data_IF_605150988827
#
_entry.id   IF_605150988827
#
_cell.length_a   1.000
_cell.length_b   1.000
_cell.length_c   1.000
_cell.angle_alpha   90.00
_cell.angle_beta   90.00
_cell.angle_gamma   90.00
#
_symmetry.space_group_name_H-M   'P 1'
#
loop_
_entity.id
_entity.type
_entity.pdbx_description
1 polymer ?
#
# COMPACT_ATOMS: atom_id res chain seq x y z
N UNK A 1 15.25 -7.17 5.76
CA UNK A 1 14.57 -8.12 6.91
C UNK A 1 13.47 -8.50 5.28
N UNK A 2 13.08 -9.67 5.70
CA UNK A 2 12.29 -10.22 4.63
C UNK A 2 10.58 -9.53 5.08
N UNK A 3 9.54 -9.92 3.79
CA UNK A 3 8.54 -9.83 4.15
C UNK A 3 7.32 -10.21 5.80
N UNK A 4 7.38 -11.66 5.32
CA UNK A 4 7.13 -12.54 6.27
C UNK A 4 7.87 -12.15 7.37
N UNK A 5 9.08 -11.75 8.01
CA UNK A 5 9.30 -11.79 9.16
C UNK A 5 8.65 -10.36 10.14
N UNK A 6 8.66 -9.56 9.12
CA UNK A 6 7.75 -8.08 9.39
C UNK A 6 6.71 -8.15 10.01
N UNK A 7 5.83 -8.90 8.75
CA UNK A 7 4.23 -9.43 9.32
C UNK A 7 4.56 -10.54 10.34
N UNK A 8 4.96 -11.23 10.85
CA UNK A 8 5.34 -11.96 11.95
C UNK A 8 5.50 -11.13 13.16
N UNK A 9 6.00 -10.14 13.21
CA UNK A 9 6.49 -9.26 14.28
C UNK A 9 5.49 -8.18 14.65
N UNK A 10 4.44 -7.25 13.72
CA UNK A 10 3.66 -6.64 13.37
C UNK A 10 2.18 -7.32 14.14
N UNK A 11 2.03 -8.56 14.04
CA UNK A 11 1.37 -9.24 14.61
C UNK A 11 1.80 -9.57 16.04
N UNK A 12 2.75 -10.35 16.19
CA UNK A 12 3.10 -10.13 17.29
C UNK A 12 2.65 -9.08 18.29
N UNK A 13 3.41 -7.83 17.82
CA UNK A 13 2.93 -6.68 18.80
C UNK A 13 1.47 -6.38 18.95
N UNK A 14 0.59 -6.63 18.60
CA UNK A 14 -0.65 -6.46 18.30
C UNK A 14 -1.45 -7.20 19.40
N UNK A 15 -0.96 -8.38 19.24
CA UNK A 15 -1.42 -9.31 19.91
C UNK A 15 -0.90 -10.27 20.89
N UNK A 16 0.07 -10.08 21.23
CA UNK A 16 1.10 -9.82 22.67
C UNK A 16 2.10 -11.83 21.86
N UNK A 17 2.00 -11.95 20.43
CA UNK A 17 2.31 -13.38 20.16
C UNK A 17 3.54 -13.74 20.39
N UNK A 18 4.26 -14.49 19.82
CA UNK A 18 5.83 -14.75 19.50
C UNK A 18 6.36 -15.48 18.24
N UNK A 19 5.27 -15.09 16.82
CA UNK A 19 5.53 -15.67 16.26
C UNK A 19 6.77 -15.58 14.86
N UNK A 20 7.41 -14.28 15.41
CA UNK A 20 8.61 -13.90 14.69
C UNK A 20 9.86 -14.79 15.27
N UNK A 21 9.85 -14.93 16.43
CA UNK A 21 10.94 -15.78 17.10
C UNK A 21 10.52 -17.33 16.93
N UNK A 22 9.02 -18.31 16.76
CA UNK A 22 8.72 -19.44 16.60
C UNK A 22 8.73 -19.64 15.71
N UNK A 23 8.88 -19.19 14.65
CA UNK A 23 9.17 -19.26 12.96
C UNK A 23 10.10 -18.42 12.57
N UNK A 24 10.87 -17.67 13.05
CA UNK A 24 12.10 -16.37 12.61
C UNK A 24 13.22 -17.40 12.69
N UNK A 25 13.19 -18.23 13.89
CA UNK A 25 14.87 -18.72 14.51
C UNK A 25 15.38 -19.96 13.39
N UNK A 26 14.41 -20.75 13.03
CA UNK A 26 14.66 -21.43 12.23
C UNK A 26 14.84 -21.32 10.70
N UNK A 27 15.88 -21.29 10.28
CA UNK A 27 16.02 -20.72 8.33
C UNK A 27 15.08 -21.69 7.60
N UNK A 28 13.51 -20.74 7.73
CA UNK A 28 13.02 -21.60 6.63
C UNK A 28 12.95 -20.85 5.96
N UNK A 29 12.48 -21.98 4.47
CA UNK A 29 12.79 -20.95 2.95
C UNK A 29 11.15 -20.28 2.74
N UNK A 30 11.28 -19.36 1.88
CA UNK A 30 9.76 -18.75 1.60
C UNK A 30 9.03 -19.29 1.37
N UNK A 31 9.13 -20.61 1.01
CA UNK A 31 7.29 -21.15 1.01
C UNK A 31 7.00 -21.42 2.12
N UNK A 32 7.53 -22.16 3.20
CA UNK A 32 7.57 -22.41 4.42
C UNK A 32 7.43 -20.95 4.91
N UNK A 33 7.86 -20.06 5.19
CA UNK A 33 7.27 -18.25 5.81
C UNK A 33 5.78 -18.39 5.15
N UNK A 34 5.65 -18.54 4.16
CA UNK A 34 4.20 -17.94 3.16
C UNK A 34 2.95 -18.94 3.68
N UNK A 35 3.08 -20.44 3.94
CA UNK A 35 2.76 -21.15 4.73
C UNK A 35 2.13 -20.37 6.25
N UNK A 36 3.19 -20.60 6.80
CA UNK A 36 3.69 -20.09 8.24
C UNK A 36 2.56 -18.61 8.39
N UNK A 37 2.09 -17.50 7.51
CA UNK A 37 1.35 -16.48 7.30
C UNK A 37 -0.32 -17.10 7.28
N UNK A 38 -0.34 -17.77 6.15
CA UNK A 38 -1.57 -18.07 5.77
C UNK A 38 -2.41 -19.00 7.43
N UNK A 39 -1.49 -19.88 7.90
CA UNK A 39 -1.99 -20.16 9.09
C UNK A 39 -2.21 -19.33 10.53
N UNK A 40 -1.37 -18.16 10.44
CA UNK A 40 -1.33 -17.00 11.33
C UNK A 40 -2.58 -16.28 11.00
N UNK A 41 -2.98 -15.94 9.51
CA UNK A 41 -4.05 -14.78 9.13
C UNK A 41 -5.06 -15.49 9.45
N UNK A 42 -5.35 -16.80 9.31
CA UNK A 42 -6.44 -18.08 9.56
C UNK A 42 -6.89 -17.47 10.66
N UNK A 43 -5.73 -18.29 11.85
CA UNK A 43 -5.53 -18.37 13.29
C UNK A 43 -6.39 -17.32 13.65
N UNK A 44 -6.15 -15.77 13.48
CA UNK A 44 -6.09 -14.93 14.26
C UNK A 44 -7.14 -13.54 13.06
N UNK A 45 -8.04 -14.21 12.30
CA UNK A 45 -8.85 -13.75 11.59
C UNK A 45 -9.02 -12.23 10.88
N UNK A 46 -7.65 -12.64 10.25
CA UNK A 46 -6.97 -11.58 9.25
C UNK A 46 -7.62 -11.31 8.13
N UNK A 47 -8.80 -10.22 8.06
CA UNK A 47 -9.41 -10.37 6.78
C UNK A 47 -9.02 -9.71 5.54
N UNK A 48 -7.43 -8.42 5.53
CA UNK A 48 -6.95 -8.06 4.80
C UNK A 48 -5.77 -8.42 5.14
N UNK A 49 -4.47 -8.15 3.96
CA UNK A 49 -3.11 -7.52 3.95
C UNK A 49 -2.63 -6.44 3.27
N UNK A 50 -2.75 -5.34 3.84
CA UNK A 50 -1.88 -4.53 2.92
C UNK A 50 -0.73 -4.13 3.07
N UNK A 51 0.24 -3.82 2.21
CA UNK A 51 1.43 -3.80 2.09
C UNK A 51 2.01 -2.57 1.35
N UNK A 52 2.51 -1.38 2.08
CA UNK A 52 2.66 -0.13 1.93
C UNK A 52 4.55 -0.21 1.49
N UNK A 53 3.97 0.89 0.39
CA UNK A 53 5.95 1.33 -0.21
C UNK A 53 6.53 -0.31 -0.74
N UNK A 54 5.87 -1.19 -2.07
CA UNK A 54 6.40 -2.25 -1.52
C UNK A 54 7.69 -1.87 -2.47
N UNK A 55 8.14 -0.98 -3.26
CA UNK A 55 9.57 -0.54 -4.17
C UNK A 55 10.73 -0.07 -2.94
N UNK A 56 10.07 -0.35 -1.39
CA UNK A 56 10.81 -0.45 -0.56
C UNK A 56 12.02 -1.88 -0.31
N UNK A 57 10.76 -2.68 -0.39
CA UNK A 57 11.25 -4.58 -0.07
C UNK A 57 12.25 -4.59 -0.76
N UNK A 58 14.01 -4.62 -0.51
CA UNK A 58 14.71 -5.00 -0.68
C UNK A 58 15.24 -6.93 -0.90
N UNK A 59 14.57 -6.85 -2.15
CA UNK A 59 15.09 -8.43 -2.69
C UNK A 59 16.77 -8.42 -3.23
N UNK A 60 17.50 -9.02 -2.15
CA UNK A 60 19.12 -9.13 -2.72
C UNK A 60 19.50 -8.92 -4.39
N UNK A 61 20.31 -7.79 -3.95
CA UNK A 61 20.81 -7.34 -5.20
C UNK A 61 21.13 -8.19 -6.81
N UNK A 62 21.27 -9.12 -6.78
CA UNK A 62 21.45 -10.29 -7.85
C UNK A 62 20.64 -10.69 -8.75
N UNK A 63 19.46 -10.82 -8.21
CA UNK A 63 18.65 -11.29 -9.02
C UNK A 63 16.98 -10.86 -9.13
N UNK A 64 17.11 -9.19 -9.32
CA UNK A 64 16.50 -8.35 -8.29
C UNK A 64 15.46 -7.95 -9.20
N UNK A 65 14.17 -8.08 -9.66
CA UNK A 65 12.84 -7.83 -10.24
C UNK A 65 12.09 -9.65 -10.34
N UNK A 66 12.36 -10.57 -11.16
CA UNK A 66 11.59 -11.61 -11.46
C UNK A 66 11.18 -12.25 -9.82
N UNK A 67 12.31 -12.66 -9.76
CA UNK A 67 11.99 -13.12 -8.13
C UNK A 67 11.29 -12.50 -6.97
N UNK A 68 11.14 -11.02 -7.46
CA UNK A 68 10.18 -10.07 -6.77
C UNK A 68 8.49 -10.62 -6.73
N UNK A 69 8.35 -10.63 -7.80
CA UNK A 69 7.02 -10.63 -8.73
C UNK A 69 6.85 -12.50 -8.27
N UNK A 70 7.72 -13.69 -8.60
CA UNK A 70 7.25 -14.49 -7.87
C UNK A 70 7.16 -14.84 -6.60
N UNK A 71 7.95 -14.19 -5.53
CA UNK A 71 7.17 -13.96 -4.36
C UNK A 71 6.15 -13.50 -4.10
N UNK A 72 5.93 -12.11 -4.68
CA UNK A 72 4.16 -11.78 -4.42
C UNK A 72 3.22 -12.91 -5.15
N UNK A 73 3.44 -13.26 -6.34
CA UNK A 73 2.56 -14.33 -6.97
C UNK A 73 2.62 -15.47 -5.97
N UNK A 74 3.78 -15.92 -5.47
CA UNK A 74 3.37 -16.94 -4.28
C UNK A 74 2.56 -16.58 -3.19
N UNK A 75 3.28 -15.20 -2.96
CA UNK A 75 2.24 -15.15 -1.90
C UNK A 75 0.47 -14.60 -1.32
N UNK A 76 0.08 -14.00 -3.10
CA UNK A 76 -0.99 -13.79 -2.84
C UNK A 76 -1.84 -15.38 -3.12
N UNK A 77 -1.15 -16.45 -3.95
CA UNK A 77 -2.11 -17.64 -4.10
C UNK A 77 -1.70 -18.43 -2.35
N UNK A 78 -0.62 -18.47 -1.98
CA UNK A 78 -0.64 -19.34 -0.76
C UNK A 78 -1.42 -18.14 0.86
N UNK A 79 -1.17 -17.25 0.89
CA UNK A 79 -1.67 -16.55 1.96
C UNK A 79 -2.99 -16.63 2.67
N UNK A 80 -4.13 -16.55 1.85
CA UNK A 80 -5.29 -16.96 1.82
C UNK A 80 -6.51 -16.03 2.44
N UNK A 81 -6.31 -14.93 2.12
CA UNK A 81 -6.35 -13.42 1.96
C UNK A 81 -6.36 -12.44 1.30
N UNK A 82 -7.17 -11.70 1.25
CA UNK A 82 -6.86 -10.28 0.44
C UNK A 82 -5.67 -9.83 0.54
N UNK A 83 -4.82 -9.37 -0.40
CA UNK A 83 -3.44 -8.78 -0.74
C UNK A 83 -3.18 -7.44 -1.35
N UNK A 84 -3.62 -5.96 -0.72
CA UNK A 84 -3.99 -4.85 -1.18
C UNK A 84 -2.23 -4.29 -1.34
N UNK A 85 -1.52 -4.20 -2.40
CA UNK A 85 -0.20 -3.85 -2.96
C UNK A 85 -0.04 -2.24 -3.33
N UNK A 86 0.18 -1.24 -2.33
CA UNK A 86 0.45 0.20 -2.28
C UNK A 86 1.87 0.34 -2.17
N UNK A 87 2.15 1.60 -3.72
CA UNK A 87 3.53 2.04 -3.65
C UNK A 87 3.55 3.30 -4.44
N UNK A 88 4.64 3.81 -4.95
CA UNK A 88 5.29 5.24 -5.51
C UNK A 88 4.62 4.54 -6.92
N UNK A 89 4.28 5.40 -8.16
CA UNK A 89 4.79 5.51 -9.83
C UNK A 89 6.49 4.43 -9.49
N UNK A 90 7.37 4.33 -8.86
CA UNK A 90 8.45 3.49 -8.86
C UNK A 90 7.97 2.05 -9.46
N UNK A 91 6.91 1.55 -8.28
CA UNK A 91 6.72 0.55 -8.43
C UNK A 91 5.42 -0.31 -9.55
N UNK A 92 5.28 0.71 -10.53
CA UNK A 92 4.50 0.50 -11.37
C UNK A 92 4.89 -0.68 -12.25
N UNK A 93 6.16 -1.02 -12.59
CA UNK A 93 6.72 -2.71 -13.37
C UNK A 93 6.07 -3.34 -12.83
N UNK A 94 6.41 -3.59 -11.75
CA UNK A 94 5.64 -4.76 -10.93
C UNK A 94 4.57 -4.78 -11.09
N UNK A 95 3.46 -4.19 -10.77
CA UNK A 95 1.96 -4.09 -10.86
C UNK A 95 2.01 -4.87 -12.73
N UNK A 96 2.37 -3.83 -13.48
CA UNK A 96 2.36 -4.44 -15.08
C UNK A 96 2.86 -5.68 -15.29
N UNK A 97 3.51 -6.29 -15.00
CA UNK A 97 3.56 -8.16 -15.07
C UNK A 97 2.71 -9.05 -14.49
N UNK A 98 2.12 -8.32 -13.46
CA UNK A 98 0.80 -9.56 -12.35
C UNK A 98 -0.26 -8.82 -13.15
N UNK A 99 -0.57 -7.67 -13.88
CA UNK A 99 -1.41 -7.72 -14.54
C UNK A 99 -1.65 -8.51 -15.81
N UNK A 100 -0.24 -8.85 -16.41
CA UNK A 100 -0.48 -9.90 -17.25
C UNK A 100 -0.84 -11.03 -16.75
N UNK A 101 -0.33 -11.63 -15.92
CA UNK A 101 -0.72 -12.96 -15.10
C UNK A 101 -2.31 -12.92 -14.88
N UNK A 102 -2.43 -11.81 -14.55
CA UNK A 102 -3.88 -11.85 -13.24
C UNK A 102 -5.25 -11.72 -14.39
N UNK A 103 -4.78 -11.29 -15.67
CA UNK A 103 -5.97 -11.45 -16.48
C UNK A 103 -7.02 -12.40 -16.80
N UNK A 104 -7.05 -13.78 -16.14
CA UNK A 104 -7.93 -14.58 -16.30
C UNK A 104 -8.76 -14.22 -14.97
N UNK A 105 -9.07 -13.81 -14.16
CA UNK A 105 -10.32 -13.81 -12.89
C UNK A 105 -10.68 -12.08 -12.48
N UNK A 106 -10.10 -11.06 -12.47
CA UNK A 106 -10.86 -9.43 -11.97
C UNK A 106 -9.85 -8.70 -12.91
N UNK A 107 -11.20 -7.99 -13.17
CA UNK A 107 -11.90 -6.67 -14.30
C UNK A 107 -10.75 -5.59 -13.35
N UNK A 108 -10.20 -5.50 -12.36
CA UNK A 108 -9.61 -4.50 -11.75
C UNK A 108 -8.01 -4.70 -11.26
N UNK A 109 -6.99 -5.16 -11.67
CA UNK A 109 -5.94 -5.32 -11.64
C UNK A 109 -4.59 -4.54 -11.42
N UNK A 110 -5.32 -3.29 -11.31
CA UNK A 110 -4.49 -2.00 -10.71
C UNK A 110 -5.42 -0.57 -10.48
N UNK A 111 -5.30 -0.07 -9.34
CA UNK A 111 -6.28 0.98 -9.52
C UNK A 111 -5.48 2.46 -9.65
N UNK A 112 -4.71 2.91 -10.98
CA UNK A 112 -3.81 3.99 -10.57
C UNK A 112 -4.69 5.08 -9.93
N UNK A 113 -4.16 5.66 -9.04
CA UNK A 113 -4.51 6.52 -8.38
C UNK A 113 -3.85 8.37 -9.06
N UNK A 114 -4.68 9.09 -9.70
CA UNK A 114 -4.08 10.15 -9.61
C UNK A 114 -4.03 11.09 -9.32
N UNK A 115 -3.14 12.29 -9.19
CA UNK A 115 -3.39 13.48 -8.57
C UNK A 115 -4.82 14.05 -8.77
N UNK A 116 -5.27 14.63 -7.45
CA UNK A 116 -6.83 15.37 -7.50
C UNK A 116 -6.30 16.65 -8.92
N UNK A 117 -7.93 16.44 -9.71
CA UNK A 117 -7.78 17.68 -10.38
C UNK A 117 -8.00 18.70 -9.77
N UNK A 118 -7.49 19.93 -10.53
CA UNK A 118 -7.67 21.35 -9.74
C UNK A 118 -9.29 21.61 -9.40
N UNK A 119 -9.74 21.41 -10.78
CA UNK A 119 -10.86 21.03 -11.53
C UNK A 119 -12.08 20.22 -11.81
N UNK A 120 -12.99 20.48 -11.53
CA UNK A 120 -13.65 18.98 -12.19
C UNK A 120 -14.02 19.11 -13.40
N UNK A 121 -14.02 17.47 -13.96
CA UNK A 121 -14.03 17.63 -15.34
C UNK A 121 -15.28 18.31 -16.16
N UNK A 122 -16.54 17.58 -14.88
CA UNK A 122 -18.11 18.40 -15.17
C UNK A 122 -18.25 19.64 -14.42
N UNK A 123 -18.52 20.88 -14.89
CA UNK A 123 -18.59 22.02 -14.23
C UNK A 123 -19.88 22.25 -13.11
N UNK A 124 -20.71 21.31 -13.50
CA UNK A 124 -22.07 20.73 -12.56
C UNK A 124 -21.48 19.72 -11.21
N UNK A 125 -20.06 19.45 -11.44
CA UNK A 125 -19.60 18.33 -10.38
C UNK A 125 -19.02 19.44 -9.48
N UNK A 126 -18.94 18.83 -7.58
CA UNK A 126 -17.81 19.20 -7.02
C UNK A 126 -16.69 19.23 -6.68
N UNK A 127 -15.81 20.12 -7.01
CA UNK A 127 -14.37 19.87 -6.99
C UNK A 127 -13.67 19.00 -5.48
N UNK A 128 -13.05 18.13 -5.91
CA UNK A 128 -12.41 17.07 -5.03
C UNK A 128 -11.27 17.57 -4.08
N UNK A 129 -10.49 18.38 -5.16
CA UNK A 129 -9.36 19.59 -4.42
C UNK A 129 -10.11 20.78 -3.74
N UNK A 130 -11.09 21.07 -3.95
CA UNK A 130 -11.64 22.25 -2.98
C UNK A 130 -12.23 21.78 -1.92
N UNK A 131 -12.62 20.71 -2.04
CA UNK A 131 -13.33 19.82 -0.44
C UNK A 131 -12.30 19.11 0.51
N UNK A 132 -11.21 18.95 -0.18
CA UNK A 132 -10.22 18.74 0.54
C UNK A 132 -9.20 19.34 1.59
N UNK A 133 -8.65 20.33 0.24
CA UNK A 133 -8.20 21.62 1.02
C UNK A 133 -9.16 22.33 2.15
N UNK A 134 -10.49 22.48 1.47
CA UNK A 134 -11.40 23.11 2.86
C UNK A 134 -11.09 22.43 4.39
N UNK A 135 -11.10 20.53 3.72
CA UNK A 135 -11.02 20.37 5.01
C UNK A 135 -9.90 20.16 5.77
N UNK A 136 -8.49 19.81 5.23
CA UNK A 136 -7.56 20.16 5.86
C UNK A 136 -7.40 21.79 6.08
N UNK A 137 -7.45 22.89 5.55
CA UNK A 137 -7.74 23.92 6.33
C UNK A 137 -7.75 24.11 7.66
N UNK A 138 -8.75 23.21 8.17
CA UNK A 138 -9.72 22.92 9.56
C UNK A 138 -8.21 22.43 10.81
N UNK A 139 -6.90 21.93 9.99
CA UNK A 139 -6.28 21.48 10.82
C UNK A 139 -5.23 22.51 10.66
N UNK A 140 -4.83 23.77 11.18
CA UNK A 140 -3.34 24.59 11.75
C UNK A 140 -3.19 24.89 13.05
N UNK A 141 -1.89 24.81 13.03
CA UNK A 141 -1.07 24.94 13.99
C UNK A 141 -1.03 26.41 14.42
N UNK A 142 -1.56 26.98 13.94
CA UNK A 142 -1.35 28.64 13.63
C UNK A 142 -2.02 29.28 14.90
N UNK A 143 -1.79 29.82 15.67
CA UNK A 143 -2.35 30.37 16.99
C UNK A 143 -3.37 31.98 16.16
N UNK A 144 -2.63 32.19 15.03
CA UNK A 144 -3.31 33.32 14.45
C UNK A 144 -3.79 33.05 13.37
N UNK A 145 -5.36 32.21 12.63
CA UNK A 145 -5.18 31.68 11.64
C UNK A 145 -6.52 32.11 11.01
N UNK A 146 -6.76 32.37 9.46
CA UNK A 146 -7.87 32.77 8.65
C UNK A 146 -8.64 31.20 8.62
N UNK A 147 -10.00 31.72 8.97
CA UNK A 147 -10.93 30.72 9.20
C UNK A 147 -11.37 30.05 7.83
N UNK A 148 -11.16 30.60 6.98
CA UNK A 148 -11.37 30.37 5.40
C UNK A 148 -10.28 30.16 4.77
N UNK A 149 -10.42 29.46 3.77
CA UNK A 149 -8.38 29.07 2.37
C UNK A 149 -9.41 29.88 1.44
N UNK A 150 -8.66 30.88 1.39
CA UNK A 150 -8.91 31.97 0.27
C UNK A 150 -8.07 31.04 -1.36
N UNK A 151 -8.97 31.21 -1.84
CA UNK A 151 -8.89 30.79 -3.69
C UNK A 151 -6.97 31.26 -3.79
N UNK A 152 -6.91 32.26 -3.81
CA UNK A 152 -4.80 32.24 -3.95
C UNK A 152 -4.70 31.53 -3.56
N UNK A 153 -4.22 31.40 -1.97
CA UNK A 153 -4.19 30.48 -1.40
C UNK A 153 -4.07 28.76 -2.03
N UNK A 154 -4.90 28.18 -2.26
CA UNK A 154 -5.42 27.37 -3.01
C UNK A 154 -4.75 26.70 -3.90
N UNK A 155 -4.54 28.32 -5.03
CA UNK A 155 -3.93 27.94 -6.17
C UNK A 155 -2.48 27.40 -6.31
N UNK A 156 -2.31 28.42 -5.08
CA UNK A 156 -1.01 28.41 -5.18
C UNK A 156 -0.88 27.17 -4.68
N UNK A 157 -0.95 26.30 -3.91
CA UNK A 157 -1.10 24.98 -2.70
C UNK A 157 -0.91 23.53 -4.18
N UNK A 158 -2.22 24.23 -4.92
CA UNK A 158 -2.15 23.02 -5.85
C UNK A 158 -0.82 23.38 -7.16
N UNK A 159 -0.17 24.47 -7.10
CA UNK A 159 0.65 25.08 -8.14
C UNK A 159 1.80 23.78 -7.94
N UNK A 160 2.21 24.12 -6.56
CA UNK A 160 3.18 23.55 -5.67
C UNK A 160 3.28 22.00 -5.45
N UNK A 161 1.96 21.74 -5.31
CA UNK A 161 1.84 20.23 -4.79
C UNK A 161 1.23 19.03 -5.73
N UNK A 162 0.63 20.01 -6.70
CA UNK A 162 0.16 19.45 -8.19
C UNK A 162 -1.09 18.37 -7.85
N UNK A 163 -1.37 18.50 -6.50
CA UNK A 163 -3.07 18.03 -6.46
C UNK A 163 -2.53 17.25 -5.59
#
# INVERSE_FOLDING_TARGET
>A
QSLCLNFFREVDKRLGTNYENTHGRKRHGVPTLLALMSQVANERAIGVLVIDEIQRLKIRKAVGREQMLEFFVELVNTVGIPVILVGTPKARPLFEVELQSARRTTGIGSVYWQPMPQYPENPNAKSEWVAFTNKLWKYQWLNRRDEVLTDEIRDCWYELSQG
#
